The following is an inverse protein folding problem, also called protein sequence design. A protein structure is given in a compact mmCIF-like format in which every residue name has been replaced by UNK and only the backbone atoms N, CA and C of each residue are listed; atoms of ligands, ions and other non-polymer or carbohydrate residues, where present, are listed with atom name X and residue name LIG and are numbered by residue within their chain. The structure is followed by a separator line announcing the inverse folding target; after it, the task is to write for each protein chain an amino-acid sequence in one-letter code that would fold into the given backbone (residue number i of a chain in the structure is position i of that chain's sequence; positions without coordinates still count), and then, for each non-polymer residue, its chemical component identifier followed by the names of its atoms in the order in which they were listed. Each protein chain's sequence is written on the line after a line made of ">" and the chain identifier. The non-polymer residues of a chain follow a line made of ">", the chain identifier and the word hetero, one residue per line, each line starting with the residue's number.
data_IF_120312448474
#
_entry.id   IF_120312448474
#
_cell.length_a   1.000
_cell.length_b   1.000
_cell.length_c   1.000
_cell.angle_alpha   90.00
_cell.angle_beta   90.00
_cell.angle_gamma   90.00
#
_symmetry.space_group_name_H-M   'P 1'
#
loop_
_entity.id
_entity.type
_entity.pdbx_description
1 polymer ?
#
# COMPACT_ATOMS: atom_id res chain seq x y z
N UNK A 1 8.29 -4.92 -1.17
CA UNK A 1 7.70 -3.72 -1.06
C UNK A 1 6.94 -3.85 -2.83
N UNK A 2 6.11 -2.32 -2.97
CA UNK A 2 5.58 -2.63 -3.55
C UNK A 2 6.48 -2.24 -4.93
N UNK A 3 7.03 -0.77 -4.66
CA UNK A 3 7.87 -0.12 -5.63
C UNK A 3 9.01 -1.05 -6.13
N UNK A 4 9.69 -1.82 -5.01
CA UNK A 4 10.92 -2.06 -4.99
C UNK A 4 11.15 -3.54 -5.19
N UNK A 5 10.31 -4.42 -5.12
CA UNK A 5 9.56 -5.45 -5.12
C UNK A 5 8.40 -6.19 -6.04
N UNK A 6 7.51 -5.82 -5.66
CA UNK A 6 6.36 -5.47 -7.12
C UNK A 6 5.97 -5.25 -8.11
N UNK A 7 6.78 -4.36 -8.75
CA UNK A 7 6.89 -3.35 -9.48
C UNK A 7 8.03 -3.95 -10.93
N UNK A 8 9.26 -4.55 -9.66
CA UNK A 8 10.49 -4.83 -10.96
C UNK A 8 9.88 -6.63 -10.99
N UNK A 9 8.99 -7.08 -10.06
CA UNK A 9 8.32 -8.90 -10.48
C UNK A 9 7.43 -8.31 -11.72
N UNK A 10 6.74 -7.56 -12.05
CA UNK A 10 5.77 -7.07 -12.58
C UNK A 10 6.21 -6.48 -13.78
N UNK A 11 7.24 -5.97 -14.32
CA UNK A 11 8.21 -5.82 -15.00
C UNK A 11 8.92 -6.82 -15.68
N UNK A 12 9.48 -7.27 -15.34
CA UNK A 12 9.95 -8.49 -15.56
C UNK A 12 9.28 -10.11 -16.35
N UNK A 13 8.47 -10.07 -15.77
CA UNK A 13 6.79 -10.79 -16.40
C UNK A 13 6.61 -10.54 -17.23
N UNK A 14 6.43 -9.11 -17.48
CA UNK A 14 5.92 -8.91 -19.01
C UNK A 14 7.29 -8.61 -19.81
N UNK A 15 8.03 -8.58 -19.45
CA UNK A 15 9.42 -8.32 -20.48
C UNK A 15 9.75 -10.53 -20.88
N UNK A 16 9.62 -11.68 -19.67
CA UNK A 16 9.41 -13.06 -19.92
C UNK A 16 8.52 -13.51 -20.79
N UNK A 17 7.47 -12.69 -20.60
CA UNK A 17 6.39 -13.30 -21.64
C UNK A 17 6.41 -12.76 -23.21
N UNK A 18 6.95 -11.37 -23.58
CA UNK A 18 7.28 -11.06 -24.67
C UNK A 18 8.77 -11.79 -25.53
N UNK A 19 9.57 -12.19 -24.59
CA UNK A 19 11.09 -12.42 -25.25
C UNK A 19 10.77 -14.00 -25.20
N UNK A 20 10.44 -14.54 -24.26
CA UNK A 20 10.79 -16.19 -23.97
C UNK A 20 11.44 -16.58 -22.68
N UNK A 21 11.48 -17.62 -22.52
CA UNK A 21 12.34 -18.25 -21.39
C UNK A 21 13.59 -18.54 -21.94
N UNK A 22 14.24 -18.61 -23.17
CA UNK A 22 15.27 -19.09 -23.76
C UNK A 22 16.26 -17.74 -24.26
N UNK A 23 15.82 -16.29 -23.76
CA UNK A 23 16.44 -15.02 -23.89
C UNK A 23 17.71 -15.31 -22.64
N UNK A 24 18.49 -14.07 -22.57
CA UNK A 24 19.46 -14.13 -21.78
C UNK A 24 19.25 -12.41 -21.36
N UNK A 25 19.24 -12.38 -20.06
CA UNK A 25 18.19 -10.52 -19.72
C UNK A 25 19.28 -10.27 -18.50
N UNK A 26 19.99 -9.24 -19.00
CA UNK A 26 20.78 -8.27 -17.98
C UNK A 26 19.90 -7.15 -17.98
N UNK A 27 19.64 -6.65 -16.41
CA UNK A 27 18.87 -5.81 -15.79
C UNK A 27 19.53 -4.82 -14.95
N UNK A 28 19.63 -3.83 -15.39
CA UNK A 28 20.61 -2.76 -14.58
C UNK A 28 19.44 -1.76 -13.34
N UNK A 29 19.83 -2.08 -12.29
CA UNK A 29 19.08 -1.24 -11.54
C UNK A 29 19.50 0.17 -11.30
N UNK A 30 18.76 1.35 -11.12
CA UNK A 30 19.45 2.85 -10.88
C UNK A 30 18.46 3.39 -9.64
N UNK A 31 18.63 4.34 -9.32
CA UNK A 31 18.69 5.03 -8.58
C UNK A 31 18.11 3.99 -7.18
N UNK A 32 17.26 4.51 -6.66
CA UNK A 32 16.78 4.14 -5.34
C UNK A 32 16.45 2.68 -5.56
N UNK A 33 16.61 1.89 -6.79
CA UNK A 33 16.35 0.41 -6.87
C UNK A 33 17.28 -0.24 -6.52
N UNK A 34 18.49 0.98 -6.93
CA UNK A 34 20.04 0.03 -6.91
C UNK A 34 20.30 0.13 -5.60
N UNK A 35 20.19 1.36 -5.18
CA UNK A 35 20.60 1.69 -3.66
C UNK A 35 20.20 1.04 -2.41
N UNK A 36 18.95 0.91 -2.38
CA UNK A 36 17.94 0.09 -1.60
C UNK A 36 17.31 -1.64 -2.01
N UNK A 37 18.00 -1.76 -3.16
CA UNK A 37 17.14 -2.66 -3.58
C UNK A 37 17.64 -4.04 -3.04
N UNK A 38 18.60 -4.47 -3.22
CA UNK A 38 18.84 -5.74 -1.42
C UNK A 38 18.30 -6.12 -0.42
N UNK A 39 18.07 -4.20 0.04
CA UNK A 39 17.63 -4.37 1.48
C UNK A 39 15.56 -4.89 0.93
N UNK A 40 15.23 -4.71 -0.46
CA UNK A 40 14.15 -5.53 -0.76
C UNK A 40 13.64 -6.37 -1.19
N UNK A 41 14.64 -7.29 -1.44
CA UNK A 41 14.82 -8.20 -2.22
C UNK A 41 14.51 -7.89 -3.81
N UNK A 42 15.11 -7.11 -4.34
CA UNK A 42 14.85 -6.44 -5.82
C UNK A 42 15.42 -7.51 -6.75
N UNK A 43 16.68 -7.61 -6.33
CA UNK A 43 17.74 -8.57 -7.24
C UNK A 43 17.07 -9.71 -7.30
N UNK A 44 16.88 -10.53 -5.51
CA UNK A 44 16.04 -12.10 -5.80
C UNK A 44 14.91 -12.33 -6.65
N UNK A 45 14.35 -11.15 -6.57
CA UNK A 45 12.28 -11.30 -7.76
C UNK A 45 12.87 -10.87 -8.99
N UNK A 46 13.71 -10.23 -9.24
CA UNK A 46 14.22 -10.38 -10.83
C UNK A 46 14.50 -11.69 -11.01
N UNK A 47 15.21 -12.67 -10.33
CA UNK A 47 16.33 -13.72 -10.98
C UNK A 47 15.01 -14.48 -10.92
N UNK A 48 14.22 -14.89 -9.53
CA UNK A 48 13.18 -15.88 -9.55
C UNK A 48 12.09 -15.73 -10.44
N UNK A 49 11.95 -14.26 -11.02
CA UNK A 49 10.93 -13.97 -12.41
C UNK A 49 11.61 -14.75 -13.51
N UNK A 50 12.58 -14.22 -13.85
CA UNK A 50 13.66 -14.29 -15.41
C UNK A 50 13.82 -15.52 -15.63
N UNK A 51 14.60 -16.31 -14.61
CA UNK A 51 15.15 -17.81 -14.16
C UNK A 51 17.15 -17.17 -14.38
N UNK A 52 17.83 -18.54 -14.25
CA UNK A 52 18.88 -18.65 -14.04
C UNK A 52 20.14 -17.72 -15.60
N UNK A 53 19.25 -17.62 -16.45
CA UNK A 53 19.86 -16.77 -17.63
C UNK A 53 20.07 -15.28 -17.28
N UNK A 54 19.62 -14.62 -16.09
CA UNK A 54 19.54 -12.84 -15.43
C UNK A 54 20.72 -12.48 -14.92
N UNK A 55 21.29 -11.93 -15.16
CA UNK A 55 21.89 -10.75 -14.74
C UNK A 55 20.96 -9.83 -13.70
N UNK A 56 21.71 -9.42 -12.50
CA UNK A 56 21.49 -7.98 -12.12
C UNK A 56 22.19 -7.56 -12.11
N UNK A 57 22.37 -5.79 -12.21
CA UNK A 57 23.34 -5.01 -12.17
C UNK A 57 22.88 -3.65 -11.35
N UNK A 58 23.53 -3.19 -10.22
CA UNK A 58 23.12 -2.11 -9.44
C UNK A 58 24.08 -0.77 -9.65
N UNK A 59 23.86 0.34 -10.19
CA UNK A 59 24.08 1.21 -10.66
C UNK A 59 24.15 2.41 -9.97
N UNK A 60 24.96 3.25 -9.53
CA UNK A 60 24.80 4.29 -8.88
C UNK A 60 24.22 5.64 -9.79
N UNK A 61 24.01 5.27 -10.49
CA UNK A 61 23.43 6.81 -11.49
C UNK A 61 22.15 6.81 -11.43
N UNK A 62 20.84 7.81 -11.98
CA UNK A 62 19.55 7.76 -11.24
C UNK A 62 19.41 8.18 -12.89
N UNK A 63 18.57 7.55 -13.87
CA UNK A 63 17.19 7.87 -14.52
C UNK A 63 16.06 9.15 -14.35
N UNK A 64 16.51 10.20 -15.53
CA UNK A 64 15.53 11.56 -15.69
C UNK A 64 14.22 11.57 -15.01
N UNK A 65 13.54 10.44 -15.80
CA UNK A 65 12.20 10.53 -15.11
C UNK A 65 11.87 9.68 -13.94
N UNK A 66 12.37 8.89 -13.33
CA UNK A 66 11.74 8.35 -11.68
C UNK A 66 12.86 7.69 -11.20
N UNK A 67 13.41 7.74 -9.73
CA UNK A 67 14.04 7.67 -9.29
C UNK A 67 14.23 5.82 -9.14
N UNK A 68 13.28 4.96 -9.58
CA UNK A 68 13.04 3.50 -9.55
C UNK A 68 13.11 3.06 -10.95
N UNK A 69 14.33 3.99 -11.44
CA UNK A 69 14.41 3.02 -12.67
C UNK A 69 15.12 1.61 -12.74
N UNK A 70 14.79 0.94 -13.71
CA UNK A 70 15.51 -0.24 -14.37
C UNK A 70 15.73 -0.37 -15.87
N UNK A 71 16.88 -0.98 -16.54
CA UNK A 71 16.69 -1.53 -17.79
C UNK A 71 16.64 -2.79 -18.10
N UNK A 72 16.13 -3.65 -18.80
CA UNK A 72 16.80 -4.97 -19.52
C UNK A 72 17.44 -4.82 -20.43
N UNK A 73 18.54 -5.29 -20.61
CA UNK A 73 19.01 -5.81 -21.97
C UNK A 73 18.68 -7.10 -22.32
N UNK A 74 17.70 -7.70 -23.57
CA UNK A 74 17.57 -8.52 -24.14
C UNK A 74 18.10 -8.92 -25.38
N UNK A 75 18.82 -10.62 -24.83
CA UNK A 75 19.73 -11.10 -26.05
C UNK A 75 19.48 -12.54 -26.31
N UNK A 76 19.98 -12.78 -27.46
CA UNK A 76 19.02 -14.03 -27.98
C UNK A 76 20.20 -14.32 -28.85
N UNK A 77 20.70 -15.69 -28.67
CA UNK A 77 21.38 -16.24 -29.91
C UNK A 77 23.00 -15.39 -29.62
N UNK A 78 22.91 -14.62 -28.32
CA UNK A 78 24.14 -13.89 -28.19
C UNK A 78 24.26 -12.55 -28.73
N UNK A 79 23.28 -11.98 -29.53
CA UNK A 79 23.03 -10.92 -29.97
C UNK A 79 22.13 -9.65 -29.10
N UNK A 80 22.28 -8.99 -29.20
CA UNK A 80 21.22 -8.20 -27.95
C UNK A 80 20.15 -7.51 -29.20
N UNK A 81 19.09 -7.76 -28.83
CA UNK A 81 18.09 -7.90 -29.48
C UNK A 81 17.00 -6.56 -28.92
N UNK A 82 17.10 -5.78 -27.64
CA UNK A 82 16.20 -5.17 -27.26
C UNK A 82 16.86 -4.44 -26.13
N UNK A 83 17.22 -2.96 -25.89
CA UNK A 83 16.94 -2.16 -24.73
C UNK A 83 15.49 -1.63 -24.08
N UNK A 84 15.00 -2.30 -23.21
CA UNK A 84 13.85 -1.47 -22.82
C UNK A 84 13.98 -1.16 -21.22
N UNK A 85 13.45 0.52 -21.32
CA UNK A 85 13.71 1.09 -19.81
C UNK A 85 12.38 0.55 -18.82
N UNK A 86 12.40 0.67 -18.04
CA UNK A 86 10.99 1.05 -16.95
C UNK A 86 11.17 1.67 -15.82
N UNK A 87 10.31 2.29 -14.79
CA UNK A 87 10.30 2.60 -14.25
C UNK A 87 9.23 2.18 -12.86
N UNK A 88 9.15 1.89 -11.99
CA UNK A 88 8.55 1.60 -10.87
C UNK A 88 7.80 2.98 -10.11
N UNK A 89 6.77 2.89 -9.94
CA UNK A 89 6.17 4.59 -9.93
C UNK A 89 5.25 3.99 -8.42
N UNK A 90 5.16 3.49 -7.86
CA UNK A 90 4.66 3.04 -6.72
C UNK A 90 3.49 2.09 -7.13
N UNK A 91 3.25 1.42 -5.67
CA UNK A 91 2.00 0.62 -5.60
C UNK A 91 2.16 -0.97 -6.70
N UNK A 92 3.09 -0.65 -7.03
CA UNK A 92 3.42 -2.05 -8.10
C UNK A 92 3.22 -1.61 -9.62
N UNK A 93 2.97 -0.39 -10.09
CA UNK A 93 2.37 0.38 -11.48
C UNK A 93 3.76 0.64 -12.13
N UNK A 94 4.05 -0.07 -13.23
CA UNK A 94 5.03 0.37 -14.39
C UNK A 94 4.90 1.75 -15.37
N UNK A 95 5.98 2.25 -15.28
CA UNK A 95 5.50 2.94 -16.39
C UNK A 95 7.05 2.89 -18.00
N UNK A 96 6.41 2.35 -18.66
CA UNK A 96 8.05 2.40 -19.67
C UNK A 96 8.29 3.39 -20.75
N UNK A 97 9.17 3.52 -21.04
CA UNK A 97 10.02 4.88 -21.45
C UNK A 97 9.66 4.39 -23.06
N UNK A 98 9.00 5.74 -24.00
CA UNK A 98 9.27 5.85 -24.97
C UNK A 98 7.81 4.64 -26.09
N UNK A 99 6.82 3.98 -24.97
CA UNK A 99 5.56 3.43 -25.23
C UNK A 99 4.51 3.72 -24.02
N UNK A 100 3.78 4.95 -25.08
CA UNK A 100 1.98 5.18 -24.57
C UNK A 100 1.12 3.86 -24.42
N UNK A 101 1.76 2.65 -25.02
CA UNK A 101 1.05 1.31 -25.07
C UNK A 101 1.10 0.40 -24.45
N UNK A 102 2.40 0.37 -23.44
CA UNK A 102 2.78 -0.93 -23.05
C UNK A 102 2.16 -0.60 -21.55
N UNK A 103 1.28 0.88 -21.28
CA UNK A 103 0.67 0.81 -19.95
C UNK A 103 -1.00 -0.61 -20.80
N UNK A 104 -0.51 -1.33 -20.27
CA UNK A 104 -2.20 -2.35 -20.26
C UNK A 104 -3.00 -0.96 -19.42
N UNK A 105 -4.05 -0.11 -20.50
CA UNK A 105 -4.20 1.00 -19.58
C UNK A 105 -5.34 0.01 -18.93
N UNK A 106 -5.53 0.41 -17.84
CA UNK A 106 -6.51 0.35 -16.35
C UNK A 106 -7.21 1.20 -16.89
N UNK A 107 -8.48 0.79 -18.05
CA UNK A 107 -9.39 1.79 -18.35
C UNK A 107 -9.56 2.54 -17.39
N UNK A 108 -9.88 3.74 -17.01
CA UNK A 108 -9.88 4.91 -15.56
C UNK A 108 -11.36 4.67 -15.73
N UNK A 109 -11.66 3.68 -14.60
CA UNK A 109 -13.00 3.35 -14.38
C UNK A 109 -13.64 4.36 -13.44
N UNK A 110 -13.55 5.14 -12.61
CA UNK A 110 -13.79 6.77 -12.56
C UNK A 110 -13.77 7.68 -13.47
N UNK A 111 -15.10 8.45 -13.59
CA UNK A 111 -14.31 9.30 -14.29
C UNK A 111 -14.14 11.00 -13.65
N UNK A 112 -14.32 11.63 -12.63
CA UNK A 112 -14.29 12.48 -11.77
C UNK A 112 -12.68 12.25 -11.11
N UNK A 113 -11.98 13.76 -11.59
CA UNK A 113 -10.44 13.37 -11.40
C UNK A 113 -10.34 13.97 -9.82
N UNK A 114 -10.69 14.32 -9.74
CA UNK A 114 -10.82 15.01 -7.75
C UNK A 114 -11.94 15.22 -6.59
N UNK A 115 -11.42 15.18 -5.63
CA UNK A 115 -12.52 14.90 -4.30
C UNK A 115 -14.09 16.06 -4.74
N UNK A 116 -13.59 16.95 -5.18
CA UNK A 116 -14.57 17.88 -5.09
C UNK A 116 -15.49 17.38 -6.22
N UNK A 117 -15.07 16.85 -7.71
CA UNK A 117 -16.05 16.45 -8.65
C UNK A 117 -17.02 15.39 -8.20
N UNK A 118 -16.51 14.37 -7.20
CA UNK A 118 -16.78 13.21 -7.09
C UNK A 118 -17.89 13.83 -6.17
N UNK A 119 -17.54 14.41 -4.90
CA UNK A 119 -19.02 15.20 -3.68
C UNK A 119 -19.61 15.78 -4.73
N UNK A 120 -19.84 16.47 -5.87
CA UNK A 120 -20.45 17.45 -6.57
C UNK A 120 -21.48 16.11 -7.04
N UNK A 121 -21.07 14.67 -7.63
CA UNK A 121 -21.64 13.87 -8.15
C UNK A 121 -22.37 13.43 -7.49
N UNK A 122 -22.01 13.11 -5.72
CA UNK A 122 -22.79 12.27 -4.86
C UNK A 122 -23.87 13.01 -4.46
N UNK A 123 -23.84 14.42 -4.43
CA UNK A 123 -24.81 15.25 -3.74
C UNK A 123 -26.12 15.02 -4.66
N UNK A 124 -25.45 15.55 -6.16
CA UNK A 124 -26.41 15.14 -7.53
C UNK A 124 -27.59 14.44 -7.75
N UNK A 125 -26.47 12.92 -7.24
CA UNK A 125 -27.53 12.12 -7.19
C UNK A 125 -28.05 11.01 -5.99
N UNK A 126 -27.91 12.06 -4.56
CA UNK A 126 -28.13 11.42 -3.37
C UNK A 126 -27.55 10.41 -3.18
N UNK A 127 -26.16 10.33 -3.36
CA UNK A 127 -25.11 8.99 -3.00
C UNK A 127 -24.30 8.82 -2.23
N UNK A 128 -24.16 7.87 -1.86
CA UNK A 128 -23.24 7.82 -0.75
C UNK A 128 -21.64 7.66 -1.13
N UNK A 129 -20.18 7.74 -0.82
CA UNK A 129 -19.30 7.12 -1.66
C UNK A 129 -19.43 5.48 -1.84
N UNK A 130 -20.19 4.84 -1.08
CA UNK A 130 -20.50 3.28 -1.55
C UNK A 130 -21.32 3.37 -2.97
N UNK A 131 -22.00 4.12 -2.85
CA UNK A 131 -23.34 3.92 -4.11
C UNK A 131 -22.27 4.09 -4.94
N UNK A 132 -21.60 5.23 -5.30
CA UNK A 132 -20.71 5.74 -6.21
C UNK A 132 -19.95 4.73 -7.07
N UNK A 133 -18.93 3.86 -5.87
CA UNK A 133 -18.26 2.69 -6.42
C UNK A 133 -19.18 1.50 -7.03
N UNK A 134 -19.98 1.40 -6.56
CA UNK A 134 -21.02 0.18 -7.03
C UNK A 134 -21.77 0.67 -8.37
N UNK A 135 -21.70 2.13 -8.82
CA UNK A 135 -22.06 2.83 -10.35
C UNK A 135 -21.13 2.25 -11.11
N UNK A 136 -19.85 2.46 -10.37
CA UNK A 136 -18.85 2.06 -11.74
C UNK A 136 -17.97 0.86 -11.79
N UNK A 137 -18.33 0.24 -10.63
CA UNK A 137 -17.57 -1.47 -10.83
C UNK A 137 -18.02 -2.43 -11.32
N UNK A 138 -17.80 -3.47 -11.50
CA UNK A 138 -18.18 -4.78 -12.09
C UNK A 138 -19.05 -5.36 -10.51
N UNK A 139 -19.87 -6.24 -11.29
CA UNK A 139 -20.77 -7.45 -10.32
C UNK A 139 -19.49 -8.38 -9.85
N UNK A 140 -18.56 -8.36 -10.13
CA UNK A 140 -17.04 -9.17 -9.38
C UNK A 140 -16.63 -8.84 -8.17
N UNK A 141 -16.74 -7.12 -8.65
CA UNK A 141 -16.05 -6.37 -7.55
C UNK A 141 -16.10 -6.67 -5.69
N UNK A 142 -17.48 -7.22 -5.81
CA UNK A 142 -17.49 -7.35 -4.51
C UNK A 142 -16.67 -8.61 -3.63
N UNK A 143 -17.01 -9.58 -4.79
CA UNK A 143 -16.69 -10.90 -4.48
C UNK A 143 -14.81 -10.61 -4.40
N UNK A 144 -14.52 -9.83 -5.18
CA UNK A 144 -12.87 -9.60 -4.75
C UNK A 144 -12.63 -8.87 -3.57
N UNK A 145 -13.76 -7.74 -3.28
CA UNK A 145 -13.22 -7.22 -1.96
C UNK A 145 -13.52 -8.49 -0.85
N UNK A 146 -13.97 -9.49 -1.03
CA UNK A 146 -14.01 -10.52 -0.02
C UNK A 146 -12.77 -11.21 0.05
N UNK A 147 -12.21 -11.70 -1.08
CA UNK A 147 -10.94 -12.06 -1.38
C UNK A 147 -9.92 -10.79 -0.46
N UNK A 148 -9.86 -9.32 -0.91
CA UNK A 148 -9.17 -8.74 -0.27
C UNK A 148 -9.27 -8.58 1.53
N UNK A 149 -10.56 -8.31 1.78
CA UNK A 149 -10.91 -8.92 3.07
C UNK A 149 -9.93 -9.77 4.13
N UNK A 150 -10.33 -10.61 3.48
CA UNK A 150 -9.82 -12.49 4.52
C UNK A 150 -8.44 -12.71 4.17
N UNK A 151 -7.65 -12.26 3.06
CA UNK A 151 -6.32 -11.61 3.03
C UNK A 151 -5.77 -10.84 3.99
N UNK A 152 -6.49 -9.70 4.16
CA UNK A 152 -6.23 -8.81 5.05
C UNK A 152 -6.10 -9.50 6.42
N UNK A 153 -7.05 -10.46 6.98
CA UNK A 153 -7.49 -10.65 8.22
C UNK A 153 -6.26 -11.90 8.40
N UNK A 154 -5.90 -12.82 7.50
CA UNK A 154 -5.15 -13.67 7.42
C UNK A 154 -3.69 -13.06 7.61
N UNK A 155 -3.66 -12.08 7.15
CA UNK A 155 -1.99 -11.23 7.66
C UNK A 155 -1.89 -11.05 9.06
N UNK A 156 -2.81 -10.39 9.37
CA UNK A 156 -2.84 -10.13 10.80
C UNK A 156 -2.99 -11.37 11.80
N UNK A 157 -3.53 -12.57 11.56
CA UNK A 157 -3.56 -13.39 12.46
C UNK A 157 -2.20 -14.59 12.38
N UNK A 158 -1.45 -14.36 10.92
CA UNK A 158 -0.83 -15.45 10.81
C UNK A 158 0.55 -14.58 11.70
N UNK A 159 0.79 -12.71 11.81
CA UNK A 159 1.42 -11.95 12.14
C UNK A 159 1.25 -12.20 14.04
N UNK A 160 0.32 -12.15 13.97
CA UNK A 160 0.05 -12.26 15.95
C UNK A 160 0.47 -13.72 16.52
N UNK A 161 0.49 -14.37 15.45
CA UNK A 161 1.03 -16.10 16.07
C UNK A 161 2.63 -16.33 15.72
N UNK A 162 3.51 -14.99 15.28
CA UNK A 162 5.07 -15.74 14.45
C UNK A 162 5.64 -14.78 15.92
N UNK A 163 6.83 -15.55 16.53
CA UNK A 163 7.84 -15.34 17.00
C UNK A 163 9.15 -15.17 15.86
N UNK A 164 10.05 -14.90 16.63
CA UNK A 164 11.59 -14.61 16.38
C UNK A 164 12.03 -13.47 15.41
N UNK A 165 12.90 -13.45 14.80
CA UNK A 165 13.48 -11.78 14.29
C UNK A 165 13.16 -12.27 12.78
N UNK A 166 13.04 -10.50 12.57
CA UNK A 166 12.71 -10.10 10.99
C UNK A 166 13.79 -10.34 10.58
N UNK A 167 13.73 -11.08 9.38
CA UNK A 167 14.68 -11.48 8.10
C UNK A 167 15.89 -9.91 7.82
N UNK A 168 16.84 -10.21 8.20
CA UNK A 168 17.69 -8.85 7.03
C UNK A 168 18.72 -8.43 8.20
N UNK A 169 19.48 -7.42 7.74
CA UNK A 169 20.53 -7.24 9.08
C UNK A 169 20.52 -6.73 10.24
N UNK A 170 19.34 -5.88 10.19
CA UNK A 170 19.20 -5.72 11.74
C UNK A 170 18.45 -6.17 12.96
N UNK A 171 18.12 -7.56 12.81
CA UNK A 171 17.94 -8.49 13.47
C UNK A 171 16.81 -8.17 14.19
N UNK A 172 15.74 -7.12 13.68
CA UNK A 172 14.90 -6.97 14.19
C UNK A 172 13.39 -7.65 15.04
N UNK A 173 13.55 -8.04 16.38
CA UNK A 173 12.40 -8.85 16.93
C UNK A 173 11.08 -8.77 16.38
N UNK A 174 10.15 -9.56 16.18
CA UNK A 174 9.00 -9.44 16.19
C UNK A 174 8.05 -9.30 17.37
N UNK A 175 7.36 -7.94 17.12
CA UNK A 175 6.59 -7.93 19.00
C UNK A 175 5.68 -7.54 18.79
N UNK A 176 4.50 -7.80 17.45
CA UNK A 176 3.23 -7.68 17.68
C UNK A 176 2.62 -8.77 18.50
N UNK A 177 2.89 -10.34 18.58
CA UNK A 177 2.13 -10.96 19.24
C UNK A 177 2.29 -10.70 20.75
N UNK A 178 3.73 -10.09 21.09
CA UNK A 178 4.05 -9.98 22.85
C UNK A 178 3.03 -8.14 22.94
N UNK A 179 3.06 -7.50 22.39
CA UNK A 179 1.94 -6.55 22.23
C UNK A 179 0.32 -6.90 22.34
N UNK A 180 -0.19 -7.94 21.73
CA UNK A 180 -1.47 -8.02 21.87
C UNK A 180 -1.45 -9.36 23.25
N UNK A 181 -0.81 -9.72 23.55
CA UNK A 181 -0.74 -10.70 24.93
C UNK A 181 -0.93 -9.71 25.90
N UNK A 182 -0.07 -8.66 25.83
CA UNK A 182 0.24 -7.44 27.01
C UNK A 182 -1.47 -6.87 26.94
N UNK A 183 -1.65 -6.55 25.62
CA UNK A 183 -3.00 -5.76 25.71
C UNK A 183 -4.33 -6.62 26.17
N UNK A 184 -4.57 -7.94 25.77
CA UNK A 184 -5.35 -8.72 26.37
C UNK A 184 -5.67 -8.63 28.01
N UNK A 185 -4.62 -8.44 28.65
CA UNK A 185 -4.60 -8.52 30.13
C UNK A 185 -4.57 -7.22 30.94
N UNK A 186 -4.62 -6.15 29.98
CA UNK A 186 -4.56 -4.78 30.37
C UNK A 186 -6.28 -4.63 30.84
N UNK A 187 -6.89 -3.71 31.82
CA UNK A 187 -8.06 -3.64 32.08
C UNK A 187 -8.87 -2.72 30.88
N UNK A 188 -10.00 -2.42 30.47
CA UNK A 188 -10.50 -1.81 29.01
C UNK A 188 -10.18 0.02 29.29
N UNK A 189 -9.87 0.57 28.39
CA UNK A 189 -9.36 1.43 28.65
C UNK A 189 -8.14 2.17 27.44
N UNK A 190 -8.26 3.44 27.54
CA UNK A 190 -7.42 3.44 25.77
C UNK A 190 -5.82 3.08 26.03
N UNK A 191 -5.08 2.29 27.02
CA UNK A 191 -3.59 1.86 26.78
C UNK A 191 -3.92 0.35 26.09
N UNK A 192 -5.10 -0.21 26.76
CA UNK A 192 -5.67 -1.17 26.24
C UNK A 192 -5.89 -1.11 24.58
N UNK A 193 -6.65 -0.09 24.14
CA UNK A 193 -7.24 0.03 22.92
C UNK A 193 -6.21 0.36 21.96
N UNK A 194 -5.29 0.83 22.37
CA UNK A 194 -4.09 1.71 21.60
C UNK A 194 -3.23 0.71 21.31
N UNK A 195 -2.91 -0.51 22.23
CA UNK A 195 -1.98 -1.80 21.95
C UNK A 195 -2.88 -2.99 21.40
N UNK A 196 -4.21 -3.06 21.01
CA UNK A 196 -4.59 -3.94 20.53
C UNK A 196 -4.51 -3.34 19.28
N UNK A 197 -5.09 -1.86 18.67
CA UNK A 197 -4.90 -1.65 17.50
C UNK A 197 -3.43 -1.76 16.98
N UNK A 198 -3.05 -1.22 17.62
CA UNK A 198 -1.21 -1.24 17.14
C UNK A 198 -0.55 -2.78 16.66
N UNK A 199 -0.97 -3.49 17.61
CA UNK A 199 -0.34 -4.55 17.22
C UNK A 199 -0.74 -5.54 16.29
N UNK A 200 -2.32 -5.07 15.45
CA UNK A 200 -2.78 -5.33 14.25
C UNK A 200 -2.06 -5.07 12.94
N UNK A 201 -1.79 -3.89 13.44
CA UNK A 201 -0.97 -2.89 12.51
C UNK A 201 0.65 -3.33 12.28
N UNK A 202 1.29 -3.41 13.57
CA UNK A 202 2.81 -4.22 13.47
C UNK A 202 2.51 -5.75 12.97
N UNK A 203 1.48 -6.61 13.22
CA UNK A 203 1.63 -7.94 12.75
C UNK A 203 1.76 -7.60 11.02
N UNK A 204 0.86 -7.12 10.36
CA UNK A 204 0.65 -7.33 8.93
C UNK A 204 2.22 -6.48 8.43
N UNK A 205 2.79 -5.38 9.47
CA UNK A 205 4.17 -4.91 8.70
C UNK A 205 4.95 -5.63 8.98
N UNK A 206 5.04 -6.77 9.84
CA UNK A 206 5.96 -7.71 10.30
C UNK A 206 6.25 -8.69 9.03
N UNK A 207 4.50 -9.00 8.71
CA UNK A 207 4.81 -10.22 7.62
C UNK A 207 4.85 -10.01 6.30
N UNK A 208 5.18 -8.46 6.12
CA UNK A 208 5.36 -7.35 4.93
C UNK A 208 6.91 -7.60 4.81
N UNK A 209 7.84 -7.02 6.05
CA UNK A 209 9.24 -7.14 6.01
C UNK A 209 9.41 -8.74 5.90
N UNK A 210 9.09 -9.61 6.49
CA UNK A 210 9.36 -10.85 6.22
C UNK A 210 9.12 -11.49 4.88
N UNK A 211 8.57 -10.70 3.83
CA UNK A 211 8.13 -11.54 2.77
C UNK A 211 6.91 -12.29 2.30
N UNK A 212 6.13 -12.05 3.35
CA UNK A 212 4.74 -12.96 3.66
C UNK A 212 4.03 -12.23 2.70
N UNK A 213 2.73 -12.54 2.01
CA UNK A 213 1.73 -12.13 1.60
C UNK A 213 0.70 -11.42 2.37
N UNK A 214 0.87 -9.73 2.03
CA UNK A 214 -0.21 -9.10 2.72
C UNK A 214 -1.25 -8.61 1.12
N UNK A 215 -1.65 -7.45 1.61
CA UNK A 215 -2.39 -6.67 1.06
C UNK A 215 -1.68 -5.07 0.62
N UNK A 216 -1.78 -4.72 -0.28
CA UNK A 216 -0.66 -3.58 -1.00
C UNK A 216 -2.00 -2.25 -0.88
N UNK A 217 -1.94 -1.66 0.10
CA UNK A 217 -3.28 -0.91 0.92
C UNK A 217 -2.56 0.34 1.53
N UNK A 218 -2.20 1.71 0.43
CA UNK A 218 -1.91 1.86 -1.19
C UNK A 218 -0.91 1.30 -1.49
N UNK A 219 -0.01 1.28 -0.52
CA UNK A 219 1.51 0.64 -0.48
C UNK A 219 1.85 -0.58 0.28
N UNK A 220 2.69 -1.06 0.25
CA UNK A 220 3.56 -2.78 0.96
C UNK A 220 3.92 -1.76 2.14
N UNK A 221 4.62 -0.88 2.47
CA UNK A 221 5.31 -0.22 3.12
C UNK A 221 4.21 0.12 4.49
N UNK A 222 3.09 0.65 3.85
CA UNK A 222 1.79 0.98 4.55
C UNK A 222 0.54 0.02 4.53
N UNK A 223 0.99 -0.89 4.31
CA UNK A 223 -0.17 -2.40 4.77
C UNK A 223 -0.67 -2.67 5.70
N UNK A 224 -0.18 -2.14 6.90
CA UNK A 224 -0.68 -2.69 8.19
C UNK A 224 -1.78 -1.66 8.25
N UNK A 225 -2.28 -0.46 8.28
CA UNK A 225 -2.99 0.42 8.44
C UNK A 225 -4.81 -0.30 8.10
N UNK A 226 -4.68 -0.35 6.88
CA UNK A 226 -6.35 -0.44 6.31
C UNK A 226 -6.81 -1.95 7.24
N UNK A 227 -5.76 -3.27 7.30
CA UNK A 227 -6.05 -4.37 7.99
C UNK A 227 -6.38 -4.19 9.32
N UNK A 228 -5.59 -3.57 10.15
CA UNK A 228 -5.92 -3.36 11.54
C UNK A 228 -7.14 -2.39 12.05
N UNK A 229 -7.69 -1.39 11.38
CA UNK A 229 -8.65 -0.69 11.52
C UNK A 229 -9.67 -1.72 10.88
N UNK A 230 -9.77 -2.36 9.94
CA UNK A 230 -10.83 -3.24 9.65
C UNK A 230 -10.84 -4.54 10.61
N UNK A 231 -9.65 -4.79 11.31
CA UNK A 231 -9.61 -6.52 12.39
C UNK A 231 -10.10 -5.87 13.10
N UNK A 232 -10.04 -4.75 13.81
CA UNK A 232 -10.41 -3.78 15.08
C UNK A 232 -11.89 -4.00 15.00
N UNK A 233 -12.33 -3.38 13.87
CA UNK A 233 -13.83 -3.18 13.95
C UNK A 233 -14.67 -4.31 13.63
N UNK A 234 -13.52 -5.65 13.57
CA UNK A 234 -14.29 -6.88 13.40
C UNK A 234 -14.37 -7.84 14.82
N UNK A 235 -13.62 -7.57 15.28
CA UNK A 235 -12.44 -8.14 16.68
C UNK A 235 -13.35 -7.16 18.21
N UNK A 236 -13.09 -6.54 18.06
CA UNK A 236 -13.14 -5.38 19.12
C UNK A 236 -14.73 -4.76 18.95
N UNK A 237 -15.28 -4.42 17.77
CA UNK A 237 -16.57 -4.01 17.76
C UNK A 237 -17.71 -4.71 17.11
N UNK A 238 -17.52 -5.99 17.06
CA UNK A 238 -18.43 -6.75 16.62
C UNK A 238 -19.49 -6.40 14.95
N UNK A 239 -18.35 -5.67 14.07
CA UNK A 239 -18.98 -5.31 12.70
C UNK A 239 -18.88 -6.55 12.17
N UNK A 240 -20.14 -6.38 11.14
CA UNK A 240 -20.06 -7.67 9.99
C UNK A 240 -19.16 -7.85 8.84
N UNK A 241 -18.69 -8.21 8.32
CA UNK A 241 -17.70 -8.21 6.97
C UNK A 241 -18.56 -8.10 5.89
N UNK A 242 -19.90 -8.03 5.69
CA UNK A 242 -20.79 -6.94 4.75
C UNK A 242 -20.39 -5.34 4.99
N UNK A 243 -20.61 -4.77 6.04
CA UNK A 243 -20.29 -3.41 6.48
C UNK A 243 -18.63 -3.19 6.08
N UNK A 244 -17.78 -4.56 6.31
CA UNK A 244 -16.39 -3.74 6.21
C UNK A 244 -16.02 -3.83 5.07
N UNK A 245 -16.65 -4.78 3.47
CA UNK A 245 -16.49 -4.71 2.84
C UNK A 245 -16.64 -3.55 2.26
N UNK A 246 -18.35 -2.62 2.39
CA UNK A 246 -18.05 -1.31 2.37
C UNK A 246 -17.58 -0.46 2.76
N UNK A 247 -17.01 -0.57 3.63
CA UNK A 247 -15.85 0.57 4.00
C UNK A 247 -14.28 0.55 3.28
N UNK A 248 -14.05 -0.49 3.29
CA UNK A 248 -13.16 -0.87 2.26
C UNK A 248 -13.19 -0.29 0.55
N UNK A 249 -14.58 0.06 0.12
CA UNK A 249 -14.40 -0.28 -1.19
C UNK A 249 -14.54 1.69 -0.83
N UNK A 250 -14.83 2.42 0.12
CA UNK A 250 -14.80 3.64 0.22
C UNK A 250 -13.84 4.41 0.67
N UNK A 251 -12.48 3.33 1.50
CA UNK A 251 -11.19 3.89 1.71
C UNK A 251 -10.81 4.27 0.20
N UNK A 252 -10.84 3.11 -0.72
CA UNK A 252 -10.45 2.50 -2.21
C UNK A 252 -10.56 4.18 -2.97
N UNK A 253 -11.47 4.79 -2.55
CA UNK A 253 -12.11 5.97 -3.44
C UNK A 253 -10.91 7.15 -2.80
N UNK A 254 -10.63 6.79 -1.62
CA UNK A 254 -9.48 8.15 -0.92
C UNK A 254 -8.23 7.74 -1.76
N UNK A 255 -7.90 6.20 -1.75
CA UNK A 255 -7.11 6.09 -2.19
C UNK A 255 -6.44 6.44 -3.88
N UNK A 256 -7.76 6.16 -4.36
CA UNK A 256 -7.35 6.49 -6.03
C UNK A 256 -7.43 7.66 -6.30
N UNK A 257 -8.08 8.89 -5.56
CA UNK A 257 -8.01 10.67 -5.81
C UNK A 257 -6.64 10.93 -5.18
N UNK A 258 -5.87 10.21 -4.20
CA UNK A 258 -4.54 10.54 -3.74
C UNK A 258 -3.53 10.07 -5.04
N UNK A 259 -3.76 8.52 -5.22
CA UNK A 259 -2.47 8.06 -6.49
C UNK A 259 -2.53 8.73 -8.15
N UNK A 260 -4.13 9.57 -8.21
CA UNK A 260 -4.19 10.51 -9.65
C UNK A 260 -3.44 11.95 -9.36
N UNK A 261 -3.65 12.28 -8.27
CA UNK A 261 -3.51 13.63 -8.54
C UNK A 261 -2.39 14.17 -7.03
N UNK A 262 -1.47 12.66 -6.90
CA UNK A 262 -0.30 12.74 -6.12
C UNK A 262 0.50 11.47 -6.14
N UNK A 263 1.59 11.00 -5.71
CA UNK A 263 2.08 10.30 -5.39
C UNK A 263 1.79 9.46 -4.46
N UNK A 264 1.45 8.29 -4.02
CA UNK A 264 1.82 7.05 -3.40
C UNK A 264 2.96 6.41 -3.05
N UNK A 265 4.23 6.47 -3.80
CA UNK A 265 5.59 6.35 -3.68
C UNK A 265 6.38 6.83 -2.26
N UNK A 266 6.97 5.95 -1.68
CA UNK A 266 7.47 6.49 -0.19
C UNK A 266 8.89 7.14 -1.71
N UNK A 267 9.65 6.59 -2.26
CA UNK A 267 10.48 6.82 -2.82
C UNK A 267 11.04 8.28 -3.74
N UNK A 268 9.16 8.26 -4.16
CA UNK A 268 9.38 9.77 -4.79
C UNK A 268 8.69 10.93 -3.80
N UNK A 269 8.00 10.69 -3.08
CA UNK A 269 7.33 11.48 -2.60
C UNK A 269 7.43 11.27 -0.59
N UNK A 270 8.32 10.44 -0.27
CA UNK A 270 8.81 10.33 1.23
C UNK A 270 7.32 9.49 1.69
N UNK A 271 7.17 8.93 2.93
CA UNK A 271 6.64 8.26 3.83
C UNK A 271 4.88 8.95 4.18
N UNK A 272 5.54 10.53 4.10
CA UNK A 272 3.94 11.26 3.59
C UNK A 272 2.85 10.60 2.19
N UNK A 273 3.75 10.28 1.35
CA UNK A 273 2.74 9.51 0.31
C UNK A 273 2.13 8.38 0.57
N UNK A 274 3.11 7.46 1.18
CA UNK A 274 2.32 6.21 1.73
C UNK A 274 1.71 6.14 3.06
N UNK A 275 2.09 6.19 4.14
CA UNK A 275 1.41 6.67 5.51
C UNK A 275 0.66 7.38 5.47
N UNK A 276 0.84 8.25 4.93
CA UNK A 276 -0.67 9.79 4.85
C UNK A 276 -1.70 8.92 3.69
N UNK A 277 -1.69 8.72 2.83
CA UNK A 277 -2.69 8.37 1.82
C UNK A 277 -3.13 6.87 2.51
N UNK A 278 -2.20 5.85 3.30
CA UNK A 278 -3.21 4.88 4.21
C UNK A 278 -4.12 5.71 5.70
N UNK A 279 -3.62 6.44 5.73
CA UNK A 279 -4.26 7.40 6.82
C UNK A 279 -5.35 7.97 6.12
N UNK A 280 -5.70 8.62 5.58
CA UNK A 280 -6.49 8.95 4.83
C UNK A 280 -7.59 7.92 4.60
N UNK A 281 -7.22 7.02 3.76
CA UNK A 281 -8.06 5.88 3.18
C UNK A 281 -8.57 5.19 4.95
N UNK A 282 -7.84 4.79 5.70
CA UNK A 282 -8.09 4.49 6.88
C UNK A 282 -9.34 5.45 8.18
N UNK A 283 -8.80 6.71 7.63
CA UNK A 283 -9.90 7.76 8.00
C UNK A 283 -11.32 7.65 7.94
N UNK A 284 -11.52 7.71 6.30
CA UNK A 284 -12.41 7.84 5.28
C UNK A 284 -13.09 6.11 6.16
N UNK A 285 -12.47 4.95 5.84
CA UNK A 285 -13.25 3.72 5.96
C UNK A 285 -13.74 3.72 7.74
N UNK A 286 -13.32 4.20 8.33
CA UNK A 286 -13.57 4.21 10.09
C UNK A 286 -14.58 5.42 10.51
N UNK A 287 -14.58 6.52 9.64
CA UNK A 287 -15.67 7.57 9.16
C UNK A 287 -17.08 6.92 8.82
N UNK A 288 -17.14 6.11 7.76
CA UNK A 288 -17.91 5.60 7.18
C UNK A 288 -18.68 4.27 8.09
N UNK A 289 -17.99 3.96 8.76
CA UNK A 289 -18.13 2.57 9.92
C UNK A 289 -19.33 3.50 11.19
N UNK A 290 -18.57 4.65 11.22
CA UNK A 290 -19.28 5.42 12.38
C UNK A 290 -20.53 6.02 11.70
N UNK A 291 -21.25 5.81 10.50
CA UNK A 291 -22.39 5.99 9.64
C UNK A 291 -22.28 7.83 9.19
N UNK A 292 -21.07 8.35 9.05
CA UNK A 292 -21.08 9.94 9.26
C UNK A 292 -21.60 9.86 7.27
N UNK A 293 -22.19 11.42 7.25
CA UNK A 293 -21.95 11.76 6.12
C UNK A 293 -21.15 12.23 5.34
N UNK A 294 -20.91 12.16 3.66
CA UNK A 294 -20.40 12.15 3.00
C UNK A 294 -18.92 13.73 3.06
N UNK A 295 -19.42 14.37 3.36
CA UNK A 295 -18.57 15.46 3.84
C UNK A 295 -17.76 15.70 5.48
N UNK A 296 -18.50 14.33 6.07
CA UNK A 296 -18.07 14.52 7.46
C UNK A 296 -16.90 13.29 7.00
N UNK A 297 -17.05 12.09 6.25
CA UNK A 297 -16.01 11.19 5.74
C UNK A 297 -14.76 11.58 4.91
N UNK A 298 -15.08 12.86 4.03
CA UNK A 298 -13.96 13.78 3.05
C UNK A 298 -13.11 14.17 4.31
N UNK A 299 -13.87 15.19 5.02
CA UNK A 299 -12.80 16.14 6.72
C UNK A 299 -12.08 14.69 7.35
N UNK A 300 -12.87 13.62 7.37
CA UNK A 300 -11.80 12.52 8.21
C UNK A 300 -10.58 12.52 7.31
N UNK A 301 -11.01 11.73 6.00
CA UNK A 301 -9.81 11.76 5.32
C UNK A 301 -8.95 12.46 5.02
N UNK A 302 -9.09 14.52 4.84
CA UNK A 302 -8.27 14.86 4.57
C UNK A 302 -7.43 15.64 6.25
N UNK A 303 -7.75 15.86 7.35
CA UNK A 303 -7.72 15.40 8.31
C UNK A 303 -6.09 13.97 8.61
N UNK A 304 -6.57 13.00 8.31
CA UNK A 304 -5.33 12.06 7.87
C UNK A 304 -4.59 12.22 6.78
N UNK A 305 -4.69 12.54 6.08
CA UNK A 305 -3.44 13.24 4.88
C UNK A 305 -2.81 14.33 5.54
N UNK A 306 -3.17 15.07 5.95
CA UNK A 306 -2.32 16.70 6.26
C UNK A 306 -2.01 16.23 7.85
N UNK A 307 -2.48 15.52 8.33
CA UNK A 307 -0.92 15.76 9.52
C UNK A 307 -0.19 14.52 9.21
N UNK A 308 -0.06 13.58 8.07
CA UNK A 308 1.37 13.39 7.76
C UNK A 308 2.17 13.86 6.63
N UNK A 309 1.72 15.44 6.36
CA UNK A 309 2.71 15.67 5.78
C UNK A 309 3.97 16.37 6.06
N UNK A 310 4.98 16.26 5.70
CA UNK A 310 6.23 16.12 6.15
C UNK A 310 7.15 14.97 6.54
N UNK A 311 6.55 13.71 6.86
CA UNK A 311 7.48 12.66 6.70
C UNK A 311 8.17 11.98 5.78
N UNK A 312 9.63 11.85 5.80
CA UNK A 312 10.70 11.79 5.09
C UNK A 312 10.68 10.22 4.72
N UNK A 313 10.89 9.42 3.82
CA UNK A 313 11.57 7.92 3.80
C UNK A 313 12.80 7.47 4.13
N UNK A 314 13.45 7.59 5.03
CA UNK A 314 14.38 7.48 5.90
C UNK A 314 14.76 6.07 6.34
N UNK A 315 14.57 4.63 5.49
CA UNK A 315 14.64 3.51 6.47
C UNK A 315 15.54 3.08 6.94
N UNK A 316 16.11 3.03 8.02
CA UNK A 316 17.52 2.68 8.47
C UNK A 316 17.77 1.19 7.60
N UNK A 317 19.37 1.45 6.96
CA UNK A 317 19.97 0.50 6.04
C UNK A 317 19.02 -0.02 4.81
N UNK A 318 18.09 0.44 4.51
CA UNK A 318 17.05 0.81 3.39
C UNK A 318 15.90 -0.73 3.74
N UNK A 319 15.66 -0.98 5.13
CA UNK A 319 15.15 -2.17 5.08
C UNK A 319 13.81 -1.41 5.62
N UNK A 320 12.39 -1.77 4.78
CA UNK A 320 11.06 -1.41 5.05
C UNK A 320 10.94 -1.97 6.68
N UNK A 321 11.28 -1.85 7.40
CA UNK A 321 10.98 -1.92 9.20
C UNK A 321 11.47 -1.03 9.84
N UNK A 322 12.49 -0.49 9.75
CA UNK A 322 12.76 1.14 11.04
C UNK A 322 12.90 2.21 9.88
N UNK A 323 11.58 3.17 9.97
CA UNK A 323 10.24 3.33 11.00
C UNK A 323 9.34 2.97 10.50
N UNK A 324 9.26 2.14 9.25
CA UNK A 324 8.16 1.35 8.93
C UNK A 324 7.21 0.89 9.11
N UNK A 325 7.78 0.34 10.01
CA UNK A 325 6.92 -0.91 11.32
C UNK A 325 5.88 -0.13 12.05
N UNK A 326 6.59 0.41 13.07
CA UNK A 326 5.93 1.72 13.97
C UNK A 326 5.00 2.93 13.07
N UNK A 327 5.26 3.26 12.10
CA UNK A 327 4.62 3.75 11.26
C UNK A 327 3.20 3.30 11.26
N UNK A 328 3.03 2.48 10.56
CA UNK A 328 1.57 1.23 10.52
C UNK A 328 0.38 1.82 11.42
N UNK A 329 1.19 1.55 12.89
CA UNK A 329 0.43 1.22 13.87
C UNK A 329 0.46 2.83 14.72
N UNK A 330 1.01 3.69 14.39
CA UNK A 330 0.59 5.05 14.56
C UNK A 330 -0.63 5.80 13.75
N UNK A 331 -0.32 5.33 11.96
CA UNK A 331 -1.23 5.72 11.26
C UNK A 331 -2.64 5.50 11.44
N UNK A 332 -2.55 3.80 12.26
CA UNK A 332 -3.71 3.19 12.51
C UNK A 332 -4.50 3.99 13.04
N UNK A 333 -3.83 4.30 14.55
CA UNK A 333 -4.26 5.52 15.44
C UNK A 333 -4.72 6.34 15.01
N UNK A 334 -3.68 7.19 14.59
CA UNK A 334 -4.08 8.32 13.82
C UNK A 334 -5.62 8.87 13.03
N UNK A 335 -5.50 7.82 11.93
CA UNK A 335 -6.93 7.60 11.42
C UNK A 335 -8.15 6.91 11.82
N UNK A 336 -8.20 6.74 13.20
CA UNK A 336 -9.81 6.61 14.04
C UNK A 336 -9.84 7.83 14.53
N UNK A 337 -8.90 8.44 14.96
CA UNK A 337 -8.55 9.94 15.59
C UNK A 337 -9.42 11.37 14.81
N UNK A 338 -8.86 10.89 13.61
CA UNK A 338 -9.47 11.67 12.06
C UNK A 338 -10.84 11.30 12.31
N UNK A 339 -10.92 10.40 12.52
CA UNK A 339 -12.74 9.80 12.26
C UNK A 339 -13.70 10.71 13.38
N UNK A 340 -12.59 10.51 14.59
CA UNK A 340 -13.62 10.62 15.62
C UNK A 340 -13.99 12.22 15.63
N UNK A 341 -12.88 12.98 15.32
CA UNK A 341 -12.64 14.83 15.31
C UNK A 341 -13.65 15.14 14.23
N UNK A 342 -14.01 14.25 13.20
CA UNK A 342 -14.60 14.87 12.07
C UNK A 342 -16.17 14.85 12.75
N UNK A 343 -16.53 13.33 13.55
CA UNK A 343 -17.67 12.89 14.19
C UNK A 343 -18.52 14.20 15.07
N UNK A 344 -17.36 14.79 15.42
CA UNK A 344 -17.72 15.48 17.19
C UNK A 344 -17.46 17.10 16.83
N UNK A 345 -16.39 17.58 15.57
CA UNK A 345 -16.26 18.46 15.31
C UNK A 345 -16.90 19.13 13.96
N UNK A 346 -16.37 18.71 13.38
CA UNK A 346 -16.91 18.77 11.48
C UNK A 346 -17.99 19.71 11.09
N UNK A 347 -19.31 19.57 11.89
CA UNK A 347 -20.20 20.56 12.13
C UNK A 347 -20.09 21.81 12.86
N UNK A 348 -19.05 21.97 13.27
CA UNK A 348 -18.24 23.61 13.41
C UNK A 348 -17.27 24.17 12.56
N UNK A 349 -17.26 23.41 11.70
CA UNK A 349 -15.42 23.73 11.24
C UNK A 349 -15.72 23.41 9.71
N UNK A 350 -17.18 22.93 9.04
CA UNK A 350 -17.10 22.79 7.72
C UNK A 350 -18.47 22.93 7.63
#
# INVERSE_FOLDING_TARGET
>A
SSSHTMGPERAANIIKKRFGENAEYVVDLYGSLSMTGKGHLTDYIIHETLGENCQVNFCEKTLPFHPNGMVFHIYQDGELKDDITAYSVGGGSIVWEGEDDFSMSRKNVYREKNLKEILETLDRNAYSFYDYVMEHENALFVDYLYEILDTMFDSVERGLKREGTIPGKLQLPRVAKQMYTQAINLPAGSERETLILSSYAYAVAEENASGQTIVTAPTCGSSGVLPAILYYCYKQLNVEKPRLIKALAVAGVFGNVIKNNASISGADAGCQAEIGSACAMGAALYAWILGLNNSLIEYAAEMGLEHNLGLTCDPVGGYVQIPCIERNGYAALRAIDCAIYAKNLGYVRK
#
